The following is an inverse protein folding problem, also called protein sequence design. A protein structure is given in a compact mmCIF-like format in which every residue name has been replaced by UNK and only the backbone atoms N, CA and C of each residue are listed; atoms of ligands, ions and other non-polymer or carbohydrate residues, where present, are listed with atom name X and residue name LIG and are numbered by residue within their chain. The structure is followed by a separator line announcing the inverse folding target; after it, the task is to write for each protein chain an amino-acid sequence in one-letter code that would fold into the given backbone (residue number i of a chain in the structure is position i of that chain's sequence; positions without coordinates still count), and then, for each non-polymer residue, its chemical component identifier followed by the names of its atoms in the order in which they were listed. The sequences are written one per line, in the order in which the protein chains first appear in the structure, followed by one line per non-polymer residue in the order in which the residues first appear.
data_IF_047344804970
#
_entry.id   IF_047344804970
#
_cell.length_a   1.000
_cell.length_b   1.000
_cell.length_c   1.000
_cell.angle_alpha   90.00
_cell.angle_beta   90.00
_cell.angle_gamma   90.00
#
_symmetry.space_group_name_H-M   'P 1'
#
loop_
_entity.id
_entity.type
_entity.pdbx_description
1 polymer ?
#
# COMPACT_ATOMS: atom_id res chain seq x y z
N UNK A 1 -14.68 11.51 -11.73
CA UNK A 1 -15.63 10.60 -11.77
C UNK A 1 -14.68 9.27 -11.44
N UNK A 2 -14.25 8.65 -10.18
CA UNK A 2 -12.86 8.23 -10.24
C UNK A 2 -13.77 6.68 -9.97
N UNK A 3 -13.15 5.53 -11.14
CA UNK A 3 -13.83 4.48 -11.62
C UNK A 3 -12.85 3.26 -10.65
N UNK A 4 -14.03 2.41 -9.71
CA UNK A 4 -13.16 1.96 -8.93
C UNK A 4 -13.51 0.21 -9.99
N UNK A 5 -12.33 -0.57 -9.74
CA UNK A 5 -11.98 -1.54 -10.21
C UNK A 5 -11.66 -2.58 -9.19
N UNK A 6 -13.01 -3.58 -8.86
CA UNK A 6 -12.37 -4.63 -7.82
C UNK A 6 -12.24 -5.71 -8.37
N UNK A 7 -10.78 -6.19 -8.39
CA UNK A 7 -10.15 -7.21 -8.88
C UNK A 7 -9.47 -8.18 -7.90
N UNK A 8 -9.83 -9.83 -8.14
CA UNK A 8 -8.89 -10.46 -6.97
C UNK A 8 -10.18 -11.36 -5.93
N UNK A 9 -10.61 -12.27 -6.74
CA UNK A 9 -10.87 -13.56 -5.83
C UNK A 9 -9.93 -14.66 -6.15
N UNK A 10 -8.96 -15.07 -5.75
CA UNK A 10 -8.65 -16.46 -5.92
C UNK A 10 -9.01 -17.37 -5.11
N UNK A 11 -10.14 -18.24 -5.30
CA UNK A 11 -10.94 -19.21 -5.36
C UNK A 11 -11.07 -20.28 -6.06
N UNK A 12 -10.28 -21.13 -5.70
CA UNK A 12 -10.53 -22.51 -6.53
C UNK A 12 -12.09 -22.94 -6.43
N UNK A 13 -12.63 -22.87 -7.51
CA UNK A 13 -13.91 -23.57 -7.70
C UNK A 13 -13.63 -25.03 -8.22
N UNK A 14 -14.12 -25.91 -6.89
CA UNK A 14 -14.36 -27.35 -7.50
C UNK A 14 -16.04 -27.18 -8.22
N UNK A 15 -16.15 -27.77 -9.00
CA UNK A 15 -17.41 -27.45 -9.82
C UNK A 15 -18.42 -28.88 -9.02
N UNK A 16 -19.56 -28.54 -9.50
CA UNK A 16 -21.07 -28.81 -9.71
C UNK A 16 -21.89 -28.13 -10.31
N UNK A 17 -22.14 -28.60 -11.61
CA UNK A 17 -23.37 -27.92 -12.12
C UNK A 17 -24.50 -28.25 -11.81
N UNK A 18 -25.63 -27.47 -11.58
CA UNK A 18 -27.47 -27.34 -11.77
C UNK A 18 -27.48 -25.89 -12.30
N UNK A 19 -28.36 -26.23 -13.39
CA UNK A 19 -28.73 -24.70 -14.25
C UNK A 19 -30.06 -24.12 -13.81
N UNK A 20 -30.02 -23.07 -14.22
CA UNK A 20 -31.12 -22.70 -14.69
C UNK A 20 -30.87 -20.95 -14.92
N UNK A 21 -31.19 -20.28 -15.84
CA UNK A 21 -31.55 -19.78 -16.60
C UNK A 21 -32.08 -18.04 -16.20
N UNK A 22 -31.70 -17.01 -15.92
CA UNK A 22 -32.29 -15.88 -16.63
C UNK A 22 -31.10 -14.39 -16.96
N UNK A 23 -31.30 -13.90 -17.83
CA UNK A 23 -31.05 -12.14 -18.09
C UNK A 23 -29.81 -11.97 -17.41
N UNK A 24 -29.39 -11.00 -18.08
CA UNK A 24 -28.88 -9.61 -18.75
C UNK A 24 -28.34 -8.50 -17.88
N UNK A 25 -27.43 -8.78 -17.42
CA UNK A 25 -26.48 -7.67 -16.79
C UNK A 25 -25.55 -7.30 -17.14
N UNK A 26 -24.70 -6.61 -17.89
CA UNK A 26 -23.29 -6.65 -18.39
C UNK A 26 -22.59 -5.90 -17.41
N UNK A 27 -21.71 -6.68 -16.57
CA UNK A 27 -20.25 -6.21 -16.19
C UNK A 27 -19.57 -5.73 -17.03
N UNK A 28 -19.23 -4.44 -16.76
CA UNK A 28 -18.02 -3.88 -18.21
C UNK A 28 -17.11 -4.24 -17.27
N UNK A 29 -16.31 -5.50 -17.32
CA UNK A 29 -15.04 -5.56 -17.06
C UNK A 29 -13.99 -4.37 -17.80
N UNK A 30 -13.56 -3.59 -17.16
CA UNK A 30 -12.34 -2.85 -17.40
C UNK A 30 -11.50 -3.59 -16.95
N UNK A 31 -10.84 -4.17 -17.46
CA UNK A 31 -9.14 -5.10 -17.56
C UNK A 31 -8.63 -3.79 -17.59
N UNK A 32 -8.27 -2.91 -16.48
CA UNK A 32 -7.09 -2.54 -16.42
C UNK A 32 -5.90 -3.12 -16.35
N UNK A 33 -5.16 -3.82 -17.09
CA UNK A 33 -3.73 -4.77 -17.23
C UNK A 33 -2.55 -3.70 -16.25
N UNK A 34 -3.23 -3.46 -14.95
CA UNK A 34 -2.07 -2.76 -13.83
C UNK A 34 -1.11 -3.72 -13.29
N UNK A 35 -0.09 -4.38 -14.20
CA UNK A 35 0.97 -5.18 -13.74
C UNK A 35 2.11 -4.80 -12.86
N UNK A 36 1.61 -4.25 -11.14
CA UNK A 36 3.27 -3.46 -10.86
C UNK A 36 3.81 -5.04 -9.80
N UNK A 37 4.44 -4.95 -9.26
CA UNK A 37 5.74 -5.66 -8.68
C UNK A 37 4.52 -5.80 -7.06
N UNK A 38 4.04 -4.97 -6.53
CA UNK A 38 3.08 -4.87 -5.81
C UNK A 38 1.54 -5.59 -5.85
N UNK A 39 1.11 -6.14 -6.80
CA UNK A 39 -0.53 -6.38 -7.66
C UNK A 39 0.13 -7.80 -7.63
N UNK A 40 1.16 -8.18 -8.10
CA UNK A 40 2.18 -9.28 -8.05
C UNK A 40 2.01 -10.35 -7.30
N UNK A 41 2.25 -9.38 -6.33
CA UNK A 41 2.46 -10.26 -4.52
C UNK A 41 1.57 -10.25 -4.54
N UNK A 42 -0.03 -9.69 -4.09
CA UNK A 42 -1.02 -10.00 -3.53
C UNK A 42 -1.96 -10.85 -4.34
N UNK A 43 -1.60 -10.66 -5.81
CA UNK A 43 -2.63 -12.09 -6.74
C UNK A 43 -1.88 -13.74 -5.84
N UNK A 44 -0.40 -13.52 -5.97
CA UNK A 44 0.33 -14.77 -5.67
C UNK A 44 -0.33 -14.86 -4.35
N UNK A 45 -0.37 -14.13 -3.37
CA UNK A 45 -0.92 -14.82 -1.90
C UNK A 45 -2.35 -14.57 -1.59
N UNK A 46 -3.48 -14.68 -2.89
CA UNK A 46 -4.50 -14.53 -2.76
C UNK A 46 -5.25 -13.84 -1.86
N UNK A 47 -4.40 -12.21 -1.73
CA UNK A 47 -5.32 -11.37 -1.25
C UNK A 47 -6.13 -10.58 -2.08
N UNK A 48 -7.60 -10.15 -1.24
CA UNK A 48 -8.28 -9.52 -1.98
C UNK A 48 -7.61 -7.72 -1.97
N UNK A 49 -7.77 -6.98 -2.80
CA UNK A 49 -7.41 -5.41 -2.97
C UNK A 49 -8.12 -4.97 -3.95
N UNK A 50 -8.46 -3.57 -4.11
CA UNK A 50 -9.13 -3.17 -4.70
C UNK A 50 -7.58 -1.82 -5.25
N UNK A 51 -8.31 -1.48 -6.68
CA UNK A 51 -7.13 -0.52 -7.37
C UNK A 51 -7.77 0.62 -7.71
N UNK A 52 -6.92 1.83 -7.26
CA UNK A 52 -7.76 3.21 -7.37
C UNK A 52 -6.62 4.24 -8.35
N UNK A 53 -6.43 4.22 -9.53
CA UNK A 53 -5.95 5.39 -10.46
C UNK A 53 -6.83 5.94 -10.05
N UNK A 54 -5.76 7.88 -10.37
CA UNK A 54 -6.01 9.17 -9.98
C UNK A 54 -4.74 9.98 -10.86
N UNK A 55 -5.43 11.04 -11.37
CA UNK A 55 -4.58 11.88 -12.27
C UNK A 55 -4.27 12.77 -11.18
N UNK A 56 -2.58 12.78 -11.42
CA UNK A 56 -1.47 13.81 -10.71
C UNK A 56 -2.08 14.98 -11.47
N UNK A 57 -1.82 16.08 -10.50
CA UNK A 57 -1.04 17.66 -10.61
C UNK A 57 0.13 17.43 -10.65
N UNK A 58 0.46 18.73 -11.20
CA UNK A 58 2.73 19.28 -11.67
C UNK A 58 2.86 19.61 -9.82
N UNK A 59 2.17 19.03 -9.10
CA UNK A 59 2.85 19.46 -7.80
C UNK A 59 3.54 17.78 -7.73
N UNK A 60 5.29 18.88 -7.37
CA UNK A 60 6.43 17.51 -6.63
C UNK A 60 5.86 17.18 -5.33
N UNK A 61 5.20 17.61 -4.43
CA UNK A 61 5.30 17.88 -2.97
C UNK A 61 3.72 17.50 -2.41
N UNK A 62 4.11 16.37 -1.61
CA UNK A 62 2.53 16.10 -1.03
C UNK A 62 2.18 14.81 -1.35
N UNK A 63 2.79 13.97 -2.17
CA UNK A 63 2.59 13.07 -2.64
C UNK A 63 1.02 11.78 -2.10
N UNK A 64 1.17 11.80 -0.46
CA UNK A 64 0.00 10.52 -0.47
C UNK A 64 -1.36 11.58 0.02
N UNK A 65 -0.79 12.83 0.21
CA UNK A 65 -2.34 14.32 0.40
C UNK A 65 -3.12 13.91 -0.75
N UNK A 66 -2.29 14.42 -1.79
CA UNK A 66 -2.64 14.52 -3.14
C UNK A 66 -3.70 12.81 -3.79
N UNK A 67 -2.93 11.36 -3.50
CA UNK A 67 -3.68 10.27 -3.42
C UNK A 67 -5.22 10.64 -2.53
N UNK A 68 -5.27 11.46 -1.60
CA UNK A 68 -6.35 11.01 -0.52
C UNK A 68 -7.71 12.39 -1.06
N UNK A 69 -7.45 13.12 -1.36
CA UNK A 69 -7.61 14.28 -2.24
C UNK A 69 -8.32 13.93 -3.32
N UNK A 70 -7.26 13.40 -4.16
CA UNK A 70 -7.69 12.96 -5.21
C UNK A 70 -8.94 11.82 -5.91
N UNK A 71 -9.05 10.75 -4.75
CA UNK A 71 -9.60 9.71 -4.21
C UNK A 71 -11.10 10.06 -3.77
N UNK A 72 -10.68 11.24 -2.64
CA UNK A 72 -11.73 11.78 -1.82
C UNK A 72 -11.83 10.88 -0.92
N UNK A 73 -10.70 10.33 -0.47
CA UNK A 73 -10.59 9.39 1.30
C UNK A 73 -10.07 10.28 2.06
N UNK A 74 -10.51 9.52 3.26
CA UNK A 74 -9.83 10.34 4.20
C UNK A 74 -8.09 10.53 4.75
N UNK A 75 -7.62 11.10 5.27
CA UNK A 75 -6.19 11.46 5.39
C UNK A 75 -5.49 10.71 5.94
N UNK A 76 -6.49 10.37 7.39
CA UNK A 76 -5.71 9.28 8.31
C UNK A 76 -6.18 7.68 8.07
N UNK A 77 -6.54 7.17 6.59
CA UNK A 77 -6.85 5.97 5.76
C UNK A 77 -6.12 5.84 4.73
N UNK A 78 -5.79 6.64 4.20
CA UNK A 78 -4.47 6.51 3.20
C UNK A 78 -2.61 6.50 4.04
N UNK A 79 -2.34 6.21 3.35
CA UNK A 79 -0.35 5.43 4.25
C UNK A 79 0.29 6.04 3.55
N UNK A 80 0.95 6.40 3.70
CA UNK A 80 2.45 6.36 2.85
C UNK A 80 3.54 6.02 3.34
N UNK A 81 4.38 5.14 2.64
CA UNK A 81 5.59 4.81 2.51
C UNK A 81 6.60 5.30 2.43
N UNK A 82 7.47 5.03 3.75
CA UNK A 82 8.79 5.65 3.86
C UNK A 82 9.95 4.74 3.87
N UNK A 83 11.04 5.07 3.51
CA UNK A 83 12.16 4.09 4.19
C UNK A 83 13.28 4.70 5.15
N UNK A 84 13.53 4.21 6.26
CA UNK A 84 14.78 5.24 6.80
C UNK A 84 15.76 4.22 7.21
N UNK A 85 16.59 4.53 7.93
CA UNK A 85 17.78 4.00 8.30
C UNK A 85 17.97 3.62 9.82
N UNK A 86 17.43 2.39 10.41
CA UNK A 86 17.82 2.20 11.73
C UNK A 86 19.25 1.71 12.51
N UNK A 87 20.15 2.55 13.04
CA UNK A 87 21.38 2.57 13.20
C UNK A 87 22.10 1.83 11.50
N UNK A 88 21.85 0.65 11.11
CA UNK A 88 22.84 0.23 10.24
C UNK A 88 21.68 -0.29 9.61
N UNK A 89 20.44 -0.86 9.41
CA UNK A 89 19.26 -1.34 8.97
C UNK A 89 18.05 -0.23 8.11
N UNK A 90 18.25 -0.92 6.95
CA UNK A 90 17.15 0.12 6.07
C UNK A 90 15.60 -0.50 6.92
N UNK A 91 14.50 0.11 6.96
CA UNK A 91 13.50 -0.29 7.41
C UNK A 91 12.42 0.38 7.10
N UNK A 92 11.10 -0.17 5.86
CA UNK A 92 9.97 0.46 5.62
C UNK A 92 9.07 1.20 7.13
N UNK A 93 8.96 2.43 6.91
CA UNK A 93 7.63 2.62 7.79
C UNK A 93 6.43 3.15 7.70
N UNK A 94 5.18 2.97 7.76
CA UNK A 94 4.06 3.41 6.88
C UNK A 94 3.52 3.71 8.05
N UNK A 95 2.87 5.04 7.58
CA UNK A 95 1.94 5.93 8.63
C UNK A 95 1.18 6.63 7.70
N UNK A 96 -0.36 7.28 8.29
CA UNK A 96 -1.44 7.71 7.92
C UNK A 96 -0.67 9.23 7.13
N UNK A 97 -1.12 9.52 5.74
CA UNK A 97 -0.53 10.56 5.55
C UNK A 97 -0.71 12.10 6.04
N UNK A 98 -1.49 12.12 6.74
CA UNK A 98 -2.10 12.93 8.01
C UNK A 98 -1.47 13.19 9.15
N UNK A 99 -0.46 12.44 9.32
CA UNK A 99 0.69 12.31 10.39
C UNK A 99 2.27 12.52 9.89
N UNK A 100 3.07 12.61 10.97
CA UNK A 100 4.42 12.88 10.53
C UNK A 100 4.97 11.58 11.24
N UNK A 101 5.79 10.59 10.75
CA UNK A 101 7.11 9.81 10.95
C UNK A 101 7.59 10.65 12.45
N UNK A 102 7.36 9.44 13.69
CA UNK A 102 8.64 9.70 14.63
C UNK A 102 9.62 8.82 14.77
N UNK A 103 10.98 9.62 14.26
CA UNK A 103 12.53 8.57 14.05
C UNK A 103 12.51 8.30 15.35
N UNK A 104 12.08 8.76 16.69
CA UNK A 104 12.47 8.06 17.57
C UNK A 104 11.52 6.85 18.12
N UNK A 105 10.10 6.99 18.06
CA UNK A 105 9.04 5.81 18.03
C UNK A 105 9.39 4.53 16.72
N UNK A 106 9.85 4.99 15.77
CA UNK A 106 10.55 3.61 14.83
C UNK A 106 11.69 3.03 15.28
N UNK A 107 12.69 3.79 15.71
CA UNK A 107 13.80 3.45 16.32
C UNK A 107 13.53 2.04 17.23
N UNK A 108 12.65 2.90 18.31
CA UNK A 108 12.28 2.08 19.70
C UNK A 108 11.19 0.62 19.20
N UNK A 109 10.33 0.86 17.79
CA UNK A 109 9.72 0.07 17.11
C UNK A 109 10.67 -1.38 16.99
N UNK A 110 11.87 -1.43 16.63
CA UNK A 110 12.77 -1.82 15.85
C UNK A 110 13.98 -2.10 16.81
N UNK A 111 13.80 -1.74 17.98
CA UNK A 111 14.93 -1.95 18.86
C UNK A 111 16.33 -1.10 18.39
N UNK A 112 16.54 -0.42 17.77
CA UNK A 112 17.52 0.50 17.27
C UNK A 112 17.67 2.09 18.01
N UNK A 113 18.86 2.30 18.15
CA UNK A 113 19.46 3.79 19.03
C UNK A 113 18.99 5.12 18.46
N UNK A 114 18.73 4.86 17.40
CA UNK A 114 18.33 6.03 16.58
C UNK A 114 17.80 5.24 14.84
N UNK A 115 17.15 6.30 14.77
CA UNK A 115 16.63 6.36 12.83
C UNK A 115 16.79 7.74 12.43
N UNK A 116 16.91 7.37 10.91
CA UNK A 116 16.94 9.27 10.11
C UNK A 116 16.35 8.68 8.90
N UNK A 117 15.68 9.87 8.26
CA UNK A 117 15.15 9.42 6.51
C UNK A 117 16.21 8.73 6.06
N UNK A 118 16.24 7.49 4.93
CA UNK A 118 16.64 7.36 4.03
C UNK A 118 16.81 8.53 3.14
N UNK A 119 17.98 8.61 2.20
CA UNK A 119 17.93 9.27 0.89
C UNK A 119 16.88 8.90 -0.46
N UNK A 120 16.78 9.61 -1.26
CA UNK A 120 15.92 9.32 -1.91
C UNK A 120 16.33 8.09 -3.29
N UNK A 121 17.58 8.49 -3.62
CA UNK A 121 17.86 7.45 -4.59
C UNK A 121 18.33 6.35 -3.77
N UNK A 122 18.75 5.93 -2.54
CA UNK A 122 18.92 4.63 -1.71
C UNK A 122 17.99 3.91 -1.58
N UNK A 123 16.51 4.92 -1.39
CA UNK A 123 15.09 4.11 -1.31
C UNK A 123 14.63 3.65 -2.40
N UNK A 124 15.14 4.11 -3.87
CA UNK A 124 14.47 3.96 -4.72
C UNK A 124 15.56 3.11 -5.36
N UNK A 125 16.68 2.46 -5.24
CA UNK A 125 17.77 1.57 -5.39
C UNK A 125 17.33 0.15 -4.63
N UNK A 126 16.63 0.19 -3.16
CA UNK A 126 16.49 -0.49 -2.76
C UNK A 126 14.87 -1.06 -2.85
N UNK A 127 14.22 -0.37 -2.61
CA UNK A 127 12.70 -0.43 -3.12
C UNK A 127 12.55 -1.13 -4.86
N UNK A 128 13.22 -0.98 -5.49
CA UNK A 128 12.88 -0.57 -7.18
C UNK A 128 11.62 -0.14 -7.97
N UNK A 129 10.87 1.27 -7.14
CA UNK A 129 10.19 2.06 -7.09
C UNK A 129 10.48 3.63 -7.09
N UNK A 130 9.90 4.52 -7.88
CA UNK A 130 10.04 5.78 -7.91
C UNK A 130 9.75 6.49 -6.47
N UNK A 131 10.55 7.12 -6.06
CA UNK A 131 9.73 8.10 -4.85
C UNK A 131 8.55 8.69 -5.35
N UNK A 132 7.43 8.83 -4.46
CA UNK A 132 6.32 9.60 -4.82
C UNK A 132 5.42 7.90 -5.48
N UNK A 133 5.92 6.69 -5.37
CA UNK A 133 5.08 6.04 -5.99
C UNK A 133 5.74 4.54 -5.33
N UNK A 134 6.50 4.38 -3.96
CA UNK A 134 6.89 3.64 -3.11
C UNK A 134 6.08 2.74 -2.76
N UNK A 135 5.96 1.44 -3.33
CA UNK A 135 5.00 0.59 -2.65
C UNK A 135 5.59 -0.37 -1.31
N UNK A 136 4.80 -0.33 -0.35
CA UNK A 136 5.56 -1.04 0.84
C UNK A 136 5.44 -2.67 0.25
N UNK A 137 4.48 -2.90 -0.55
CA UNK A 137 4.37 -4.04 -0.72
C UNK A 137 5.16 -4.31 -2.54
N UNK A 138 6.22 -5.57 -2.63
CA UNK A 138 6.92 -6.31 -4.09
C UNK A 138 7.87 -5.68 -4.07
N UNK A 139 8.71 -4.57 -2.39
CA UNK A 139 10.06 -4.20 -3.25
C UNK A 139 11.32 -4.97 -3.40
N UNK A 140 11.85 -4.49 -4.60
CA UNK A 140 13.15 -4.86 -4.63
C UNK A 140 14.00 -6.24 -3.64
N UNK A 141 14.04 -5.78 -2.78
CA UNK A 141 14.77 -6.14 -1.15
C UNK A 141 13.74 -6.01 -0.21
N UNK A 142 13.14 -7.13 0.30
CA UNK A 142 12.56 -7.30 1.64
C UNK A 142 13.29 -6.41 2.70
N UNK A 143 12.32 -5.82 2.91
CA UNK A 143 13.10 -4.80 4.63
C UNK A 143 12.02 -4.86 5.96
N UNK A 144 12.59 -5.23 6.58
CA UNK A 144 12.27 -5.21 7.92
C UNK A 144 10.89 -4.02 8.07
N UNK A 145 9.58 -3.98 7.95
CA UNK A 145 8.60 -3.30 8.00
C UNK A 145 8.29 -3.10 9.76
N UNK A 146 7.52 -1.45 9.73
CA UNK A 146 6.89 -1.04 10.86
C UNK A 146 5.52 -0.36 9.93
N UNK A 147 4.33 -0.63 10.58
CA UNK A 147 3.32 -0.08 10.31
C UNK A 147 2.39 0.75 11.62
N UNK A 148 2.34 1.86 11.09
CA UNK A 148 1.27 2.59 12.53
C UNK A 148 -0.01 1.82 13.01
N UNK A 149 0.08 2.15 13.84
CA UNK A 149 -1.06 0.86 14.72
C UNK A 149 -3.05 1.62 14.34
N UNK A 150 -2.59 2.77 14.04
CA UNK A 150 -3.94 3.10 13.61
C UNK A 150 -4.41 2.26 12.38
N UNK A 151 -3.44 2.08 11.77
CA UNK A 151 -4.05 1.30 10.82
C UNK A 151 -5.38 -0.29 10.68
N UNK A 152 -5.29 -0.75 12.18
CA UNK A 152 -5.97 -1.14 12.10
C UNK A 152 -7.30 -0.85 13.24
N UNK A 153 -7.56 0.11 12.79
CA UNK A 153 -8.87 1.15 13.12
C UNK A 153 -9.98 1.09 11.86
N UNK A 154 -9.60 1.02 10.85
CA UNK A 154 -9.97 0.97 9.69
C UNK A 154 -10.46 -0.74 9.04
N UNK A 155 -11.65 -0.53 8.28
CA UNK A 155 -11.47 -1.73 7.37
C UNK A 155 -11.10 -1.73 6.36
N UNK A 156 -10.51 -0.92 5.34
CA UNK A 156 -9.71 -0.98 4.59
C UNK A 156 -8.54 0.19 4.85
N UNK A 157 -7.46 0.21 3.89
CA UNK A 157 -6.45 1.06 4.48
C UNK A 157 -5.65 0.99 2.56
N UNK A 158 -5.18 2.21 2.06
CA UNK A 158 -4.55 2.58 1.39
C UNK A 158 -3.53 3.01 1.33
N UNK A 159 -2.65 2.24 0.11
CA UNK A 159 -1.14 2.50 0.17
C UNK A 159 -0.83 2.28 -1.23
N UNK A 160 0.33 2.63 -1.82
CA UNK A 160 1.18 3.36 -3.22
C UNK A 160 1.02 1.46 -3.61
N UNK A 161 0.49 1.82 -4.78
CA UNK A 161 0.27 0.11 -5.42
C UNK A 161 1.93 0.26 -6.43
N UNK A 162 2.71 1.36 -6.14
CA UNK A 162 3.77 1.11 -7.01
C UNK A 162 4.17 1.83 -8.00
N UNK A 163 3.16 2.93 -8.58
CA UNK A 163 3.28 3.36 -9.67
C UNK A 163 2.88 4.73 -8.95
N UNK A 164 3.53 6.28 -9.58
CA UNK A 164 2.66 7.39 -9.31
C UNK A 164 1.37 7.58 -9.92
N UNK A 165 0.24 7.91 -9.07
CA UNK A 165 -0.97 8.02 -9.24
C UNK A 165 -1.84 6.76 -9.52
N UNK A 166 -1.42 5.78 -8.78
CA UNK A 166 -2.22 4.39 -8.34
C UNK A 166 -2.05 3.82 -7.12
N UNK A 167 -3.00 3.81 -6.61
CA UNK A 167 -3.24 3.30 -4.78
C UNK A 167 -3.54 1.86 -4.96
N UNK A 168 -3.87 0.90 -3.75
CA UNK A 168 -4.19 -0.01 -4.10
C UNK A 168 -4.73 -0.36 -2.23
N UNK A 169 -6.39 -0.34 -2.31
CA UNK A 169 -7.32 -0.31 -0.99
C UNK A 169 -7.04 -1.73 -0.57
N UNK A 170 -7.10 -2.39 0.45
CA UNK A 170 -6.93 -3.46 1.17
C UNK A 170 -6.87 -3.50 2.94
N UNK A 171 -7.61 -4.42 3.11
CA UNK A 171 -7.82 -5.20 4.80
C UNK A 171 -6.54 -4.91 5.24
N UNK A 172 -6.04 -3.92 6.44
CA UNK A 172 -5.03 -3.72 7.08
C UNK A 172 -4.15 -5.23 7.32
N UNK A 173 -5.04 -5.83 8.43
CA UNK A 173 -4.70 -7.20 8.72
C UNK A 173 -3.71 -7.72 7.54
N UNK A 174 -4.37 -8.40 6.36
CA UNK A 174 -3.43 -8.54 4.88
C UNK A 174 -2.47 -8.00 4.37
N UNK A 175 -2.59 -6.58 4.57
CA UNK A 175 -1.18 -5.64 4.72
C UNK A 175 -0.17 -6.00 5.70
N UNK A 176 -0.03 -6.08 7.12
CA UNK A 176 0.36 -6.47 7.58
C UNK A 176 1.33 -7.79 7.63
N UNK A 177 0.16 -8.74 7.24
CA UNK A 177 0.53 -10.21 7.45
C UNK A 177 1.71 -10.67 6.01
N UNK A 178 1.16 -9.91 4.87
CA UNK A 178 1.88 -10.04 3.63
C UNK A 178 3.33 -9.40 4.17
N UNK A 179 3.27 -8.31 4.70
CA UNK A 179 4.73 -7.85 5.16
C UNK A 179 5.40 -7.97 6.33
N UNK A 180 4.57 -8.84 6.71
CA UNK A 180 5.12 -9.81 8.08
C UNK A 180 5.35 -7.91 9.10
N UNK A 181 4.81 -7.33 8.89
CA UNK A 181 5.08 -6.37 9.50
C UNK A 181 4.78 -5.77 11.26
N UNK A 182 5.51 -5.22 11.79
CA UNK A 182 5.51 -4.43 13.33
C UNK A 182 4.57 -3.68 13.06
N UNK A 183 3.22 -4.41 14.52
CA UNK A 183 2.25 -2.88 14.44
C UNK A 183 2.93 -2.18 15.27
N UNK A 184 3.33 -0.74 15.88
CA UNK A 184 3.75 -0.16 16.81
C UNK A 184 3.01 1.43 16.77
N UNK A 185 2.84 2.16 17.81
CA UNK A 185 2.69 3.85 17.30
C UNK A 185 4.22 4.76 17.01
N UNK A 186 4.38 4.43 15.74
CA UNK A 186 5.30 5.58 14.94
C UNK A 186 4.97 7.03 14.67
N UNK A 187 3.77 7.55 14.38
CA UNK A 187 3.56 8.56 14.10
C UNK A 187 4.25 9.64 15.27
N UNK A 188 4.09 10.86 15.22
CA UNK A 188 4.89 11.84 15.98
C UNK A 188 3.39 12.56 17.02
#
# INVERSE_FOLDING_TARGET
MSEFVVVGRGGRFDGQAHGADHTSGGAVRSTVDVVTPAVVVLEDAGIAYTIHEYDRGDDLHGFGREAADALGLDHDQVFKTLVVVADDEMIVAIVPVSCQLSMKRVAAAVQAKKATMCDAATAERSSGYIVGGISPIGQRKRLRTVIDETAELFDEVFVSGGKRGLDIGLVPGDLISVLDAIVAPITA
#
